data_IF_893368889364
#
_entry.id   IF_893368889364
#
_cell.length_a   1.000
_cell.length_b   1.000
_cell.length_c   1.000
_cell.angle_alpha   90.00
_cell.angle_beta   90.00
_cell.angle_gamma   90.00
#
_symmetry.space_group_name_H-M   'P 1'
#
loop_
_entity.id
_entity.type
_entity.pdbx_description
1 polymer ?
#
# COMPACT_ATOMS: atom_id res chain seq x y z
N UNK A 1 -8.43 -6.30 8.59
CA UNK A 1 -7.70 -7.15 7.93
C UNK A 1 -7.24 -6.72 6.07
N UNK A 2 -6.51 -6.13 5.45
CA UNK A 2 -6.40 -6.27 4.42
C UNK A 2 -5.36 -6.96 3.91
N UNK A 3 -5.36 -7.74 2.92
CA UNK A 3 -4.54 -8.88 2.38
C UNK A 3 -3.32 -7.97 1.03
N UNK A 4 -2.29 -8.53 1.65
CA UNK A 4 -1.41 -7.71 0.62
C UNK A 4 -1.73 -6.66 -0.63
N UNK A 5 -1.49 -6.01 -0.96
CA UNK A 5 -2.00 -5.41 -2.65
C UNK A 5 -0.95 -4.99 -2.91
N UNK A 6 -1.02 -5.53 -4.67
CA UNK A 6 -0.21 -5.04 -5.05
C UNK A 6 -0.73 -3.65 -6.43
N UNK A 7 0.42 -2.92 -6.91
CA UNK A 7 0.11 -1.66 -7.74
C UNK A 7 -0.74 -2.39 -9.39
N UNK A 8 -1.50 -3.24 -8.90
CA UNK A 8 -2.25 -3.81 -10.23
C UNK A 8 -3.35 -3.14 -10.77
N UNK A 9 -3.91 -2.51 -11.71
CA UNK A 9 -5.05 -1.27 -12.35
C UNK A 9 -6.13 -2.40 -12.34
N UNK A 10 -7.31 -1.94 -12.34
CA UNK A 10 -8.45 -2.40 -12.04
C UNK A 10 -8.43 -3.47 -13.57
N UNK A 11 -7.78 -2.71 -14.69
CA UNK A 11 -7.40 -3.69 -16.13
C UNK A 11 -6.44 -4.87 -16.21
N UNK A 12 -5.92 -4.92 -14.45
CA UNK A 12 -4.89 -5.78 -14.53
C UNK A 12 -3.51 -5.70 -15.11
N UNK A 13 -3.18 -4.24 -15.98
CA UNK A 13 -2.00 -3.79 -16.11
C UNK A 13 -1.08 -3.38 -15.13
N UNK A 14 -0.02 -3.33 -15.18
CA UNK A 14 0.95 -3.17 -13.93
C UNK A 14 1.80 -1.86 -14.50
N UNK A 15 1.69 -0.45 -13.42
CA UNK A 15 2.38 0.28 -13.87
C UNK A 15 4.23 0.12 -14.07
N UNK A 16 4.53 1.00 -14.91
CA UNK A 16 6.10 1.07 -14.77
C UNK A 16 6.41 1.71 -13.69
N UNK A 17 6.02 3.29 -13.70
CA UNK A 17 6.34 3.86 -12.62
C UNK A 17 6.02 3.50 -11.50
N UNK A 18 7.32 3.67 -10.83
CA UNK A 18 7.19 2.95 -9.09
C UNK A 18 6.25 3.95 -7.98
N UNK A 19 5.97 5.19 -8.26
CA UNK A 19 5.21 6.02 -7.53
C UNK A 19 3.99 5.50 -7.65
N UNK A 20 3.53 5.81 -8.69
CA UNK A 20 2.09 5.02 -9.81
C UNK A 20 1.74 3.60 -9.01
N UNK A 21 2.71 2.50 -9.32
CA UNK A 21 2.48 1.60 -8.48
C UNK A 21 1.76 1.38 -6.70
N UNK A 22 2.61 2.38 -6.30
CA UNK A 22 2.39 2.99 -5.15
C UNK A 22 0.79 3.47 -4.38
N UNK A 23 0.55 4.47 -5.44
CA UNK A 23 -0.48 5.45 -5.72
C UNK A 23 -1.80 4.21 -5.37
N UNK A 24 -1.87 3.45 -7.05
CA UNK A 24 -2.36 2.52 -7.55
C UNK A 24 -2.85 1.52 -5.66
N UNK A 25 -1.99 1.16 -5.11
CA UNK A 25 -2.31 0.24 -4.03
C UNK A 25 -2.81 1.23 -3.22
N UNK A 26 -2.38 2.21 -2.67
CA UNK A 26 -3.39 3.12 -1.63
C UNK A 26 -4.67 3.43 -2.08
N UNK A 27 -4.92 3.85 -3.33
CA UNK A 27 -6.62 3.33 -4.07
C UNK A 27 -7.08 2.10 -3.46
N UNK A 28 -6.64 1.38 -4.02
CA UNK A 28 -7.29 -0.20 -3.13
C UNK A 28 -7.58 -0.50 -1.88
N UNK A 29 -6.66 -0.05 -1.05
CA UNK A 29 -6.74 0.11 0.14
C UNK A 29 -8.13 1.24 0.52
N UNK A 30 -8.18 2.00 0.00
CA UNK A 30 -9.03 2.94 0.13
C UNK A 30 -10.31 2.31 0.08
N UNK A 31 -10.44 1.70 -1.12
CA UNK A 31 -11.62 0.97 -1.66
C UNK A 31 -11.97 0.09 -0.55
N UNK A 32 -11.15 -0.72 -0.49
CA UNK A 32 -11.43 -1.90 0.73
C UNK A 32 -11.90 -1.69 1.89
N UNK A 33 -11.24 -0.45 2.22
CA UNK A 33 -11.22 -0.09 3.78
C UNK A 33 -13.36 0.76 3.93
N UNK A 34 -13.36 1.36 2.81
CA UNK A 34 -14.49 1.77 2.58
C UNK A 34 -15.96 0.78 2.43
N UNK A 35 -15.15 -0.32 2.37
CA UNK A 35 -16.92 -1.28 1.97
C UNK A 35 -16.74 -2.07 2.94
N UNK A 36 -15.25 -2.02 4.45
CA UNK A 36 -15.95 -2.07 5.76
C UNK A 36 -16.20 -1.14 6.51
N UNK A 37 -16.73 0.38 6.21
CA UNK A 37 -16.84 1.46 7.02
C UNK A 37 -15.68 1.74 7.75
N UNK A 38 -14.62 1.88 6.63
CA UNK A 38 -13.48 2.24 7.31
C UNK A 38 -12.67 3.39 6.72
N UNK A 39 -11.73 3.92 7.28
CA UNK A 39 -10.72 4.67 6.29
C UNK A 39 -9.26 4.85 7.10
N UNK A 40 -8.29 5.30 6.06
CA UNK A 40 -7.15 5.60 6.46
C UNK A 40 -6.36 5.30 7.67
N UNK A 41 -7.96 6.30 8.75
CA UNK A 41 -7.59 6.75 10.43
C UNK A 41 -8.11 5.45 11.08
N UNK A 42 -8.31 4.66 10.44
CA UNK A 42 -8.37 3.04 11.19
C UNK A 42 -7.15 2.27 10.85
N UNK A 43 -6.19 2.50 10.17
CA UNK A 43 -5.13 1.60 10.02
C UNK A 43 -4.31 1.69 11.33
N UNK A 44 -4.30 0.15 11.95
CA UNK A 44 -2.99 0.47 13.31
C UNK A 44 -2.01 -0.21 12.78
N UNK A 45 -1.26 -0.69 11.82
CA UNK A 45 -0.50 -1.00 10.95
C UNK A 45 -0.24 -1.31 9.67
N UNK A 46 0.90 -0.76 8.57
CA UNK A 46 1.64 -1.05 7.27
C UNK A 46 2.89 -2.05 7.53
N UNK A 47 2.56 -3.09 6.06
CA UNK A 47 4.00 -3.68 6.19
C UNK A 47 3.69 -3.67 4.60
N UNK A 48 5.28 -3.31 4.26
CA UNK A 48 5.58 -2.73 2.70
C UNK A 48 6.49 -3.75 2.14
N UNK A 49 6.58 -4.39 1.56
CA UNK A 49 7.57 -5.12 0.61
C UNK A 49 7.70 -4.89 -0.58
N UNK A 50 8.97 -4.45 -0.57
CA UNK A 50 9.52 -3.44 -2.10
C UNK A 50 10.87 -4.80 -2.72
N UNK A 51 11.45 -4.56 -3.83
CA UNK A 51 12.33 -5.37 -4.79
C UNK A 51 13.64 -4.32 -4.37
N UNK A 52 12.93 -3.61 -4.66
CA UNK A 52 14.17 -2.19 -4.10
C UNK A 52 13.74 -1.08 -3.10
N UNK A 53 14.91 -0.61 -2.14
CA UNK A 53 14.42 0.10 -0.93
C UNK A 53 14.30 1.47 -2.01
N UNK A 54 15.10 1.83 -3.18
CA UNK A 54 14.54 3.66 -3.43
C UNK A 54 12.86 3.60 -3.57
N UNK A 55 12.37 2.29 -3.83
CA UNK A 55 10.88 2.70 -3.48
C UNK A 55 10.42 3.21 -2.22
N UNK A 56 10.65 2.91 -0.81
CA UNK A 56 10.39 3.73 0.14
C UNK A 56 10.11 4.72 -0.26
N UNK A 57 11.15 5.38 -0.90
CA UNK A 57 11.26 7.29 -0.74
C UNK A 57 9.15 7.36 -1.65
N UNK A 58 9.26 6.76 -2.67
CA UNK A 58 7.48 7.12 -3.02
C UNK A 58 6.59 6.64 -2.36
N UNK A 59 6.48 5.58 -1.31
CA UNK A 59 5.75 5.05 -0.21
C UNK A 59 5.72 6.44 0.56
N UNK A 60 6.86 6.77 1.11
CA UNK A 60 7.09 7.45 2.16
C UNK A 60 6.51 9.33 2.05
N UNK A 61 6.40 9.31 0.12
CA UNK A 61 5.78 10.74 -0.31
C UNK A 61 4.26 10.54 -0.31
N UNK A 62 4.28 9.64 0.02
CA UNK A 62 2.39 9.15 -0.98
C UNK A 62 1.59 8.84 -0.01
N UNK A 63 2.59 8.32 1.30
CA UNK A 63 1.14 8.33 2.84
C UNK A 63 0.71 9.84 3.26
N UNK A 64 2.00 10.43 2.75
CA UNK A 64 1.15 11.56 3.95
C UNK A 64 0.11 12.12 3.13
N UNK A 65 0.21 11.93 2.16
CA UNK A 65 -1.28 12.21 1.22
C UNK A 65 -2.66 11.74 1.30
N UNK A 66 -2.47 9.99 1.48
CA UNK A 66 -3.53 9.35 1.84
C UNK A 66 -3.83 9.51 3.57
N UNK A 67 -3.14 8.99 4.42
CA UNK A 67 -3.11 9.13 5.70
C UNK A 67 -3.38 10.22 6.33
N UNK A 68 -2.01 11.38 5.97
CA UNK A 68 -2.31 13.03 6.35
C UNK A 68 -1.48 13.02 7.61
N UNK A 69 -2.07 13.10 9.01
CA UNK A 69 -0.92 13.17 10.04
C UNK A 69 -1.02 11.71 10.99
N UNK A 70 -2.19 10.97 10.59
CA UNK A 70 -2.00 9.72 10.96
C UNK A 70 -0.73 8.77 11.17
N UNK A 71 0.05 8.62 11.77
CA UNK A 71 0.95 7.90 11.45
C UNK A 71 1.19 6.46 12.23
N UNK A 72 0.76 5.61 11.54
CA UNK A 72 0.76 3.95 12.43
C UNK A 72 2.17 3.59 12.05
N UNK A 73 2.52 2.55 12.87
CA UNK A 73 3.69 1.91 12.28
C UNK A 73 3.72 1.35 11.28
N UNK A 74 5.31 0.80 10.52
CA UNK A 74 5.28 0.48 9.34
C UNK A 74 6.56 -0.09 9.47
N UNK A 75 5.98 -1.77 8.77
CA UNK A 75 7.43 -2.16 8.74
C UNK A 75 7.76 -2.25 7.66
N UNK A 76 8.77 -2.16 6.85
CA UNK A 76 9.71 -2.08 6.02
C UNK A 76 10.43 -3.11 5.40
N UNK A 77 10.37 -3.70 4.25
CA UNK A 77 11.35 -4.99 4.06
C UNK A 77 11.38 -5.20 2.28
N UNK A 78 12.74 -5.48 2.25
CA UNK A 78 13.34 -5.71 0.67
C UNK A 78 13.09 -6.96 0.00
N UNK A 79 12.56 -7.53 -0.99
CA UNK A 79 12.14 -8.48 -0.75
C UNK A 79 12.91 -9.23 -2.08
N UNK A 80 12.69 -10.63 -2.42
CA UNK A 80 12.99 -11.22 -4.10
C UNK A 80 11.82 -10.69 -5.07
N UNK A 81 12.26 -11.20 -6.05
CA UNK A 81 11.07 -10.57 -7.25
C UNK A 81 9.67 -11.09 -7.08
N UNK A 82 8.81 -10.79 -7.34
CA UNK A 82 6.89 -10.72 -7.10
C UNK A 82 7.13 -12.04 -8.42
N UNK A 83 5.62 -12.88 -8.15
CA UNK A 83 5.80 -14.11 -8.82
C UNK A 83 4.81 -13.33 -10.09
N UNK A 84 4.28 -11.93 -10.04
CA UNK A 84 3.71 -11.33 -11.34
C UNK A 84 4.53 -10.51 -11.73
N UNK A 85 5.45 -10.36 -13.25
CA UNK A 85 6.09 -9.67 -13.50
C UNK A 85 5.55 -8.08 -13.46
N UNK A 86 6.46 -6.97 -13.11
CA UNK A 86 6.26 -5.72 -12.89
C UNK A 86 5.98 -5.12 -11.80
N UNK A 87 5.49 -6.38 -11.13
CA UNK A 87 4.95 -5.76 -9.74
C UNK A 87 6.47 -5.83 -8.65
N UNK A 88 6.84 -4.11 -8.46
CA UNK A 88 7.79 -4.13 -7.76
C UNK A 88 7.69 -3.77 -6.07
N UNK A 89 6.44 -4.13 -5.95
CA UNK A 89 5.67 -3.29 -4.34
C UNK A 89 4.17 -4.23 -3.99
N UNK A 90 4.32 -4.14 -2.81
CA UNK A 90 3.28 -4.79 -2.41
C UNK A 90 3.12 -4.17 -0.57
N UNK A 91 1.81 -3.83 -0.07
CA UNK A 91 1.35 -3.00 1.17
C UNK A 91 -0.02 -3.47 1.53
N UNK A 92 0.62 -4.30 2.62
CA UNK A 92 -0.29 -5.35 3.71
C UNK A 92 -0.78 -3.90 4.76
N UNK A 93 -2.42 -4.01 4.69
CA UNK A 93 -2.60 -3.06 5.74
C UNK A 93 -3.91 -3.89 7.14
N UNK A 94 -3.44 -3.66 8.42
CA UNK A 94 -4.17 -4.12 9.32
C UNK A 94 -4.91 -2.46 9.99
N UNK A 95 -5.97 -2.86 9.87
CA UNK A 95 -7.13 -1.76 10.18
C UNK A 95 -8.10 -2.27 11.15
N UNK A 96 -8.49 -1.44 12.18
CA UNK A 96 -9.64 -1.86 13.79
C UNK A 96 -10.33 -0.37 13.94
N UNK A 97 -11.55 -0.80 13.53
CA UNK A 97 -12.68 0.44 14.18
C UNK A 97 -12.51 0.46 15.54
N UNK A 98 -12.52 1.78 16.27
CA UNK A 98 -12.69 1.47 17.48
C UNK A 98 -14.27 1.25 17.73
N UNK A 99 -14.49 0.88 19.51
CA UNK A 99 -15.38 0.31 19.44
C UNK A 99 -16.23 1.83 19.83
#
# INVERSE_FOLDING_TARGET
FCNGQVGARPDATVPDDMGEQVEVIFERIKVILAAADMDFQDIVKLTVYVTDHAIFEDFYRLRGRYLGDHNPPVVLLTVGPFPRPGVEVEIEAVAAKAA
#
